data_IF_630457385773
#
_entry.id   IF_630457385773
#
_cell.length_a   1.000
_cell.length_b   1.000
_cell.length_c   1.000
_cell.angle_alpha   90.00
_cell.angle_beta   90.00
_cell.angle_gamma   90.00
#
_symmetry.space_group_name_H-M   'P 1'
#
loop_
_entity.id
_entity.type
_entity.pdbx_description
1 polymer ?
#
# COMPACT_ATOMS: atom_id res chain seq x y z
N UNK A 1 32.45 -27.45 48.40
CA UNK A 1 33.56 -27.46 47.43
C UNK A 1 33.69 -26.64 46.46
N UNK A 2 35.21 -26.04 46.75
CA UNK A 2 35.52 -24.52 45.63
C UNK A 2 36.09 -25.65 44.31
N UNK A 3 35.77 -24.45 43.14
CA UNK A 3 36.74 -24.15 42.48
C UNK A 3 36.22 -23.49 41.02
N UNK A 4 36.44 -22.60 40.50
CA UNK A 4 36.45 -21.79 39.20
C UNK A 4 37.80 -22.26 38.51
N UNK A 5 37.41 -22.76 37.18
CA UNK A 5 38.42 -22.51 36.17
C UNK A 5 38.06 -21.82 34.95
N UNK A 6 38.52 -21.06 34.45
CA UNK A 6 38.77 -20.62 32.94
C UNK A 6 39.86 -21.16 32.06
N UNK A 7 39.54 -21.63 30.62
CA UNK A 7 40.85 -21.99 29.88
C UNK A 7 40.30 -21.17 28.56
N UNK A 8 41.29 -20.52 28.08
CA UNK A 8 41.30 -19.94 26.91
C UNK A 8 42.48 -20.99 26.29
N UNK A 9 41.67 -21.24 24.61
CA UNK A 9 42.76 -21.20 23.96
C UNK A 9 42.99 -21.05 22.31
N UNK A 10 43.90 -20.31 21.32
CA UNK A 10 43.90 -19.75 20.46
C UNK A 10 44.34 -20.99 19.61
N UNK A 11 43.93 -21.15 18.54
CA UNK A 11 44.46 -21.80 17.43
C UNK A 11 44.30 -21.50 15.88
N UNK A 12 45.56 -21.29 15.50
CA UNK A 12 45.41 -20.64 14.12
C UNK A 12 45.36 -21.56 12.97
N UNK A 13 44.89 -22.25 11.84
CA UNK A 13 45.10 -22.50 10.85
C UNK A 13 44.71 -22.36 9.55
N UNK A 14 45.78 -21.14 8.64
CA UNK A 14 45.29 -21.35 7.17
C UNK A 14 45.63 -22.61 6.67
N UNK A 15 44.25 -23.23 5.47
CA UNK A 15 44.97 -23.98 4.73
C UNK A 15 44.03 -23.14 3.18
N UNK A 16 45.37 -23.06 2.19
CA UNK A 16 45.56 -22.80 0.83
C UNK A 16 45.51 -24.23 0.55
N UNK A 17 44.33 -23.97 -0.61
CA UNK A 17 44.48 -25.46 -1.70
C UNK A 17 43.68 -24.65 -3.13
N UNK A 18 44.49 -25.10 -4.66
CA UNK A 18 44.53 -24.47 -5.42
C UNK A 18 43.37 -25.18 -6.24
N UNK A 19 42.91 -24.89 -7.44
CA UNK A 19 43.17 -25.31 -8.51
C UNK A 19 42.28 -26.40 -9.70
N UNK A 20 42.25 -25.93 -10.58
CA UNK A 20 41.76 -26.99 -11.70
C UNK A 20 40.14 -27.20 -12.05
N UNK A 21 39.56 -26.79 -12.80
CA UNK A 21 38.76 -27.33 -14.03
C UNK A 21 37.68 -27.99 -15.00
N UNK A 22 37.05 -27.81 -15.39
CA UNK A 22 36.09 -28.91 -16.19
C UNK A 22 34.75 -28.78 -16.50
N UNK A 23 34.09 -28.38 -17.50
CA UNK A 23 32.82 -28.44 -18.31
C UNK A 23 31.83 -29.37 -17.95
N UNK A 24 30.69 -28.98 -18.26
CA UNK A 24 29.16 -29.33 -18.95
C UNK A 24 28.47 -29.07 -19.34
N UNK A 25 28.23 -29.19 -20.99
CA UNK A 25 27.11 -29.22 -21.59
C UNK A 25 26.15 -28.42 -22.03
N UNK A 26 26.42 -27.31 -23.55
CA UNK A 26 25.26 -28.51 -24.65
C UNK A 26 24.10 -27.53 -24.60
N UNK A 27 23.17 -26.98 -26.02
CA UNK A 27 23.37 -27.06 -26.97
C UNK A 27 22.36 -25.40 -27.42
N UNK A 28 22.77 -24.43 -28.31
CA UNK A 28 22.70 -24.85 -29.51
C UNK A 28 23.31 -24.12 -30.93
N UNK A 29 23.98 -24.88 -31.87
CA UNK A 29 24.51 -24.16 -32.61
C UNK A 29 22.85 -24.07 -33.76
N UNK A 30 22.79 -23.32 -34.75
CA UNK A 30 23.66 -22.53 -35.97
C UNK A 30 22.63 -21.77 -36.80
N UNK A 31 22.94 -20.74 -37.29
CA UNK A 31 23.24 -19.96 -38.85
C UNK A 31 22.29 -19.99 -39.45
N UNK A 32 22.45 -18.36 -39.82
CA UNK A 32 22.28 -18.03 -41.29
C UNK A 32 22.45 -16.15 -41.38
N UNK A 33 23.41 -15.45 -41.30
CA UNK A 33 24.00 -15.49 -42.59
C UNK A 33 23.47 -14.28 -43.76
N UNK A 34 23.43 -13.34 -43.48
CA UNK A 34 23.41 -12.38 -45.03
C UNK A 34 24.06 -10.90 -44.14
N UNK A 35 24.91 -10.97 -44.74
CA UNK A 35 25.32 -9.32 -44.20
C UNK A 35 25.26 -8.23 -45.55
N UNK A 36 26.07 -7.23 -45.00
CA UNK A 36 26.52 -5.68 -46.58
C UNK A 36 25.80 -4.52 -46.00
N UNK A 37 26.24 -3.57 -45.47
CA UNK A 37 25.73 -2.78 -46.08
C UNK A 37 26.67 -1.09 -45.14
N UNK A 38 27.92 -0.95 -45.49
CA UNK A 38 28.31 0.43 -44.97
C UNK A 38 27.81 1.73 -45.66
N UNK A 39 27.04 3.04 -44.88
CA UNK A 39 26.80 4.17 -45.87
C UNK A 39 26.70 5.20 -44.59
N UNK A 40 28.18 6.00 -45.15
CA UNK A 40 28.37 7.33 -44.74
C UNK A 40 27.02 8.53 -44.59
N UNK A 41 27.52 9.92 -43.75
CA UNK A 41 26.65 10.94 -43.55
C UNK A 41 25.78 11.49 -42.86
N UNK A 42 25.49 12.39 -42.24
CA UNK A 42 25.55 13.47 -42.24
C UNK A 42 25.12 14.54 -42.26
N UNK A 43 25.04 15.37 -40.78
CA UNK A 43 24.55 17.09 -40.66
C UNK A 43 22.75 16.95 -40.76
N UNK A 44 22.22 17.62 -39.54
CA UNK A 44 21.77 18.95 -39.31
C UNK A 44 20.39 19.52 -39.40
N UNK A 45 19.87 19.97 -38.20
CA UNK A 45 19.02 20.63 -37.98
C UNK A 45 17.69 21.12 -38.84
N UNK A 46 16.25 20.77 -37.82
CA UNK A 46 15.31 21.96 -37.64
C UNK A 46 14.12 21.45 -37.90
N UNK A 47 13.32 21.98 -36.75
CA UNK A 47 11.84 22.95 -36.81
C UNK A 47 10.51 21.71 -37.17
N UNK A 48 9.77 21.61 -36.01
CA UNK A 48 8.38 21.53 -36.71
C UNK A 48 7.07 20.59 -35.18
N UNK A 49 6.55 21.11 -34.80
CA UNK A 49 5.85 20.48 -33.56
C UNK A 49 4.68 20.23 -34.70
N UNK A 50 3.84 19.01 -33.64
CA UNK A 50 2.94 18.53 -33.98
C UNK A 50 2.60 17.42 -32.97
N UNK A 51 1.98 17.77 -31.95
CA UNK A 51 0.67 17.35 -31.13
C UNK A 51 -0.05 16.33 -31.59
N UNK A 52 0.35 15.34 -31.12
CA UNK A 52 -0.66 14.07 -31.16
C UNK A 52 -1.23 14.47 -29.64
N UNK A 53 -2.40 14.77 -29.73
CA UNK A 53 -3.26 15.21 -28.56
C UNK A 53 -4.34 13.95 -28.65
N UNK A 54 -4.12 12.66 -27.90
CA UNK A 54 -4.78 11.35 -27.68
C UNK A 54 -5.20 11.91 -26.51
N UNK A 55 -7.14 11.76 -26.61
CA UNK A 55 -7.75 12.43 -25.65
C UNK A 55 -7.55 10.94 -24.61
N UNK A 56 -6.55 10.70 -23.65
CA UNK A 56 -6.08 9.97 -22.44
C UNK A 56 -7.68 10.32 -21.68
N UNK A 57 -8.38 9.86 -22.12
CA UNK A 57 -9.86 9.52 -20.92
C UNK A 57 -9.33 8.40 -19.57
N UNK A 58 -8.19 8.86 -19.16
CA UNK A 58 -8.27 8.52 -17.47
C UNK A 58 -9.12 9.13 -17.02
N UNK A 59 -10.64 8.64 -17.00
CA UNK A 59 -11.00 9.31 -15.89
C UNK A 59 -10.22 9.01 -14.77
N UNK A 60 -9.38 9.70 -13.57
CA UNK A 60 -9.44 10.04 -12.61
C UNK A 60 -10.31 9.76 -11.58
N UNK A 61 -10.55 8.31 -11.27
CA UNK A 61 -11.08 7.86 -10.26
C UNK A 61 -10.91 8.53 -8.94
N UNK A 62 -11.80 9.22 -9.16
CA UNK A 62 -12.11 10.59 -7.56
C UNK A 62 -11.20 9.88 -6.70
N UNK A 63 -10.27 10.44 -6.43
CA UNK A 63 -9.85 9.34 -5.17
C UNK A 63 -10.85 9.93 -4.23
N UNK A 64 -11.09 9.47 -3.29
CA UNK A 64 -11.90 9.95 -1.83
C UNK A 64 -11.12 11.09 -0.84
N UNK A 65 -10.08 10.52 -1.10
CA UNK A 65 -9.24 11.50 -0.57
C UNK A 65 -7.85 12.00 -1.10
N UNK A 66 -7.52 13.41 -1.30
CA UNK A 66 -6.47 14.03 -2.24
C UNK A 66 -5.69 13.72 -1.45
N UNK A 67 -4.31 14.19 -1.55
CA UNK A 67 -3.32 13.95 -1.24
C UNK A 67 -2.75 14.94 0.15
N UNK A 68 -2.99 15.92 -0.09
CA UNK A 68 -3.54 16.90 1.30
C UNK A 68 -4.04 16.19 2.40
N UNK A 69 -5.10 15.81 2.57
CA UNK A 69 -6.16 15.23 3.05
C UNK A 69 -5.46 14.07 3.59
N UNK A 70 -4.70 12.91 2.50
CA UNK A 70 -4.37 12.06 3.19
C UNK A 70 -2.88 12.24 4.44
N UNK A 71 -2.16 13.30 4.29
CA UNK A 71 -1.74 13.65 4.53
C UNK A 71 -2.26 14.16 5.69
N UNK A 72 -2.76 14.86 5.95
CA UNK A 72 -3.54 15.08 7.46
C UNK A 72 -3.87 14.23 8.22
N UNK A 73 -4.58 13.36 7.35
CA UNK A 73 -5.07 12.03 8.00
C UNK A 73 -4.06 11.63 8.62
N UNK A 74 -3.02 10.87 7.72
CA UNK A 74 -1.70 10.01 8.08
C UNK A 74 -1.11 10.70 9.43
N UNK A 75 -0.86 11.82 9.42
CA UNK A 75 -0.34 13.09 10.46
C UNK A 75 -1.21 13.11 12.20
N UNK A 76 -2.68 12.98 11.76
CA UNK A 76 -3.35 12.30 13.04
C UNK A 76 -3.15 11.01 13.07
N UNK A 77 -3.12 10.26 12.15
CA UNK A 77 -2.92 8.97 13.10
C UNK A 77 -1.65 8.77 13.73
N UNK A 78 -0.79 9.01 13.24
CA UNK A 78 0.67 8.89 14.26
C UNK A 78 0.57 9.61 15.81
N UNK A 79 -0.03 11.24 15.73
CA UNK A 79 -0.44 11.68 16.70
C UNK A 79 -1.02 11.16 18.10
N UNK A 80 -1.54 9.71 17.85
CA UNK A 80 -2.39 9.21 18.62
C UNK A 80 -1.54 8.21 19.20
N UNK A 81 -0.56 7.49 18.30
CA UNK A 81 0.18 6.52 18.34
C UNK A 81 1.52 6.38 17.39
N UNK A 82 2.94 6.29 17.94
CA UNK A 82 3.57 5.74 16.71
C UNK A 82 3.26 4.37 16.18
N UNK A 83 3.07 4.31 14.53
CA UNK A 83 2.54 3.73 13.98
C UNK A 83 3.67 3.20 12.50
N UNK A 84 3.65 2.13 12.52
CA UNK A 84 4.22 1.19 11.32
C UNK A 84 2.90 1.95 9.85
N UNK A 85 4.03 2.53 8.72
CA UNK A 85 2.94 2.15 7.72
C UNK A 85 2.19 1.27 7.00
N UNK A 86 2.21 0.20 7.22
CA UNK A 86 1.25 -1.00 7.31
C UNK A 86 -0.12 -0.92 8.00
N UNK A 87 0.31 -0.14 9.12
CA UNK A 87 -0.92 -0.12 9.96
C UNK A 87 -1.48 1.29 9.85
N UNK A 88 -0.93 2.00 9.65
CA UNK A 88 -1.68 3.27 9.35
C UNK A 88 -2.58 3.11 7.55
N UNK A 89 -2.30 2.32 6.73
CA UNK A 89 -3.02 1.90 5.81
C UNK A 89 -4.71 1.13 6.49
N UNK A 90 -4.47 0.04 7.47
CA UNK A 90 -4.68 -0.59 8.06
C UNK A 90 -5.89 0.43 9.06
N UNK A 91 -5.96 1.39 9.74
CA UNK A 91 -6.04 2.59 10.09
C UNK A 91 -7.28 2.78 9.01
N UNK A 92 -6.42 3.81 8.24
CA UNK A 92 -7.57 4.43 7.01
C UNK A 92 -8.96 3.69 6.43
N UNK A 93 -8.08 2.17 6.13
CA UNK A 93 -9.26 1.05 6.17
C UNK A 93 -10.53 0.88 6.92
N UNK A 94 -9.87 0.85 8.11
CA UNK A 94 -10.75 1.14 9.37
C UNK A 94 -11.74 2.18 9.16
N UNK A 95 -11.44 3.23 9.11
CA UNK A 95 -11.90 4.40 9.40
C UNK A 95 -12.73 5.33 8.35
N UNK A 96 -12.22 4.42 7.43
CA UNK A 96 -12.86 4.28 5.87
C UNK A 96 -14.48 3.31 6.20
N UNK A 97 -14.49 2.63 7.12
CA UNK A 97 -15.13 1.44 6.47
C UNK A 97 -14.50 0.34 6.08
N UNK A 98 -13.56 0.44 5.29
CA UNK A 98 -13.06 -0.27 4.01
C UNK A 98 -13.44 0.86 2.56
N UNK A 99 -14.07 1.95 2.70
CA UNK A 99 -14.59 2.61 1.42
C UNK A 99 -13.34 2.92 0.43
N UNK A 100 -12.65 2.76 1.08
CA UNK A 100 -11.02 3.23 0.90
C UNK A 100 -9.68 2.46 1.42
N UNK A 101 -9.19 2.05 0.28
CA UNK A 101 -7.72 1.51 1.16
C UNK A 101 -6.45 2.01 0.59
N UNK A 102 -5.91 2.73 0.87
CA UNK A 102 -5.01 3.60 0.05
C UNK A 102 -3.41 2.63 -0.09
N UNK A 103 -3.22 2.56 -1.23
CA UNK A 103 -1.97 1.33 -1.52
C UNK A 103 -0.76 1.68 -0.97
N UNK A 104 -0.01 0.77 -0.57
CA UNK A 104 1.66 1.55 -0.18
C UNK A 104 2.49 2.49 -1.25
N UNK A 105 2.11 1.91 -2.83
CA UNK A 105 2.68 3.34 -3.73
C UNK A 105 2.22 4.20 -3.36
N UNK A 106 1.03 4.68 -2.01
CA UNK A 106 0.78 6.30 -2.10
C UNK A 106 1.01 6.32 -0.48
N UNK A 107 1.22 5.80 0.14
CA UNK A 107 1.48 6.13 1.84
C UNK A 107 3.18 6.02 1.79
N UNK A 108 3.74 4.87 1.16
CA UNK A 108 5.28 5.33 1.97
C UNK A 108 5.92 6.81 0.82
N UNK A 109 5.31 6.70 -0.40
CA UNK A 109 5.86 8.76 -0.98
C UNK A 109 5.42 9.39 0.26
N UNK A 110 4.27 9.10 0.80
CA UNK A 110 3.68 10.59 1.40
C UNK A 110 4.27 10.46 2.64
N UNK A 111 4.87 9.43 3.13
CA UNK A 111 5.58 9.46 4.51
C UNK A 111 6.67 9.92 4.28
N UNK A 112 7.60 9.25 3.51
CA UNK A 112 8.99 9.81 2.89
C UNK A 112 8.83 11.75 2.61
N UNK A 113 7.63 11.82 2.16
CA UNK A 113 7.63 13.85 2.34
C UNK A 113 7.23 14.40 3.97
N UNK A 114 6.10 13.52 4.05
CA UNK A 114 6.24 14.09 5.72
C UNK A 114 7.57 14.14 6.60
N UNK A 115 8.87 13.10 6.48
CA UNK A 115 9.97 13.15 6.66
C UNK A 115 10.80 14.10 6.44
N UNK A 116 10.88 14.90 4.99
CA UNK A 116 11.33 15.63 4.21
C UNK A 116 11.31 17.07 4.65
N UNK A 117 9.90 16.99 5.21
CA UNK A 117 9.14 18.14 6.17
C UNK A 117 9.20 18.41 7.43
N UNK A 118 9.91 17.08 8.06
CA UNK A 118 10.54 17.05 9.65
C UNK A 118 9.44 17.21 10.22
N UNK A 119 7.81 16.93 9.59
CA UNK A 119 6.76 16.66 10.91
C UNK A 119 6.23 15.27 11.47
N UNK A 120 7.44 14.58 10.75
CA UNK A 120 7.47 13.15 11.65
C UNK A 120 9.10 12.32 11.26
N UNK A 121 9.49 11.62 12.23
CA UNK A 121 10.43 11.04 12.69
C UNK A 121 10.61 9.34 12.49
N UNK A 122 11.38 8.84 11.96
CA UNK A 122 11.54 7.63 11.90
C UNK A 122 12.53 7.01 12.88
N UNK A 123 11.92 5.74 13.75
CA UNK A 123 13.02 4.72 14.35
C UNK A 123 12.62 3.39 14.29
N UNK A 124 13.89 2.97 13.73
CA UNK A 124 14.24 1.48 13.54
C UNK A 124 13.38 0.70 14.76
N UNK A 125 12.64 -0.16 14.42
CA UNK A 125 12.10 -0.95 14.95
C UNK A 125 12.45 -2.35 14.60
N UNK A 126 13.17 -3.15 14.48
CA UNK A 126 13.47 -4.49 14.14
C UNK A 126 13.62 -4.46 12.56
N UNK A 127 12.80 -5.23 12.00
CA UNK A 127 13.04 -4.84 10.06
C UNK A 127 12.48 -3.55 9.79
N UNK A 128 11.52 -3.04 10.36
CA UNK A 128 10.49 -1.99 9.89
C UNK A 128 10.77 -0.73 10.51
N UNK A 129 10.28 0.31 9.89
CA UNK A 129 10.17 2.56 10.53
C UNK A 129 8.82 2.19 10.96
N UNK A 130 9.13 2.35 12.66
CA UNK A 130 8.18 3.20 12.98
C UNK A 130 8.10 4.73 13.00
N UNK A 131 6.67 5.58 12.73
CA UNK A 131 6.97 7.18 12.54
C UNK A 131 5.83 7.49 13.94
N UNK A 132 6.90 8.51 14.49
CA UNK A 132 6.13 9.23 15.32
C UNK A 132 5.98 10.62 15.08
N UNK A 133 5.84 11.56 15.93
CA UNK A 133 5.31 13.06 15.52
C UNK A 133 6.56 13.53 16.12
N UNK A 134 6.92 14.77 15.45
CA UNK A 134 7.59 16.12 15.84
C UNK A 134 6.80 17.19 16.11
N UNK A 135 7.64 18.27 16.83
CA UNK A 135 6.95 19.68 17.80
C UNK A 135 6.32 19.95 16.14
N UNK A 136 7.44 20.01 15.47
CA UNK A 136 6.51 20.48 13.64
C UNK A 136 5.38 19.98 13.40
N UNK A 137 5.49 18.83 13.90
CA UNK A 137 3.89 18.27 13.26
C UNK A 137 3.10 18.25 14.22
N UNK A 138 3.16 18.30 15.45
CA UNK A 138 1.80 18.48 16.26
C UNK A 138 1.44 20.09 16.15
N UNK A 139 2.24 21.25 15.77
CA UNK A 139 1.74 22.38 15.09
C UNK A 139 0.95 22.69 13.75
N UNK A 140 1.70 21.92 12.87
CA UNK A 140 1.14 21.83 11.70
C UNK A 140 -0.33 21.08 11.93
N UNK A 141 -0.76 20.23 12.28
CA UNK A 141 -1.84 19.28 13.08
C UNK A 141 -2.87 20.32 14.26
N UNK A 142 -2.21 20.92 14.78
CA UNK A 142 -3.21 22.09 15.35
C UNK A 142 -3.26 23.57 14.28
N UNK A 143 -2.61 23.53 13.45
CA UNK A 143 -2.96 24.69 12.70
C UNK A 143 -3.82 24.27 11.33
N UNK A 144 -4.27 23.49 11.26
CA UNK A 144 -4.67 22.68 9.98
C UNK A 144 -6.11 21.67 10.66
N UNK A 145 -6.25 22.11 12.16
CA UNK A 145 -7.49 21.34 12.90
C UNK A 145 -9.19 21.62 12.28
N UNK A 146 -9.46 22.62 11.82
CA UNK A 146 -10.33 22.80 10.81
C UNK A 146 -10.28 22.35 9.85
N UNK A 147 -9.39 22.25 8.73
CA UNK A 147 -9.58 21.63 7.72
C UNK A 147 -9.52 19.61 7.98
N UNK A 148 -8.52 19.49 8.94
CA UNK A 148 -8.77 18.13 9.92
C UNK A 148 -10.00 17.62 10.17
N UNK A 149 -11.17 18.58 10.98
CA UNK A 149 -12.36 18.23 10.89
C UNK A 149 -13.18 18.21 9.93
N UNK A 150 -12.83 19.29 8.91
CA UNK A 150 -13.70 18.57 7.52
C UNK A 150 -13.34 17.38 6.85
N UNK A 151 -12.32 16.73 6.47
CA UNK A 151 -11.94 15.51 6.34
C UNK A 151 -12.60 14.78 7.02
N UNK A 152 -12.28 14.52 8.39
CA UNK A 152 -12.89 13.18 9.22
C UNK A 152 -14.40 13.77 8.81
N UNK A 153 -15.42 14.63 9.13
CA UNK A 153 -16.57 15.02 8.88
C UNK A 153 -17.12 14.14 7.76
N UNK A 154 -16.57 14.31 6.37
CA UNK A 154 -16.73 13.76 5.09
C UNK A 154 -16.32 12.33 5.00
N UNK A 155 -15.19 11.90 5.95
CA UNK A 155 -14.83 10.48 5.88
C UNK A 155 -16.08 9.93 6.82
N UNK A 156 -16.56 10.41 7.80
CA UNK A 156 -17.88 10.22 8.38
C UNK A 156 -19.15 10.05 7.74
N UNK A 157 -19.20 10.53 6.56
CA UNK A 157 -20.21 10.86 5.43
C UNK A 157 -19.76 9.43 4.78
N UNK A 158 -19.14 9.01 4.64
CA UNK A 158 -18.62 7.84 3.96
C UNK A 158 -19.04 5.99 4.60
N UNK A 159 -19.40 6.79 6.38
CA UNK A 159 -19.45 5.46 7.03
C UNK A 159 -21.22 5.91 7.11
N UNK A 160 -21.99 7.10 6.92
CA UNK A 160 -22.75 6.94 7.23
C UNK A 160 -24.00 6.67 6.48
N UNK A 161 -24.20 5.13 6.94
CA UNK A 161 -25.35 4.53 6.18
C UNK A 161 -27.04 4.88 5.99
N UNK A 162 -26.98 5.82 6.20
CA UNK A 162 -28.58 6.75 5.96
C UNK A 162 -28.86 7.17 4.89
N UNK A 163 -27.38 6.98 3.98
CA UNK A 163 -27.67 8.11 2.85
C UNK A 163 -28.65 7.69 2.03
N UNK A 164 -29.62 8.51 1.09
CA UNK A 164 -30.79 7.98 0.30
C UNK A 164 -30.25 7.01 -0.95
N UNK A 165 -30.51 6.00 -0.77
CA UNK A 165 -30.29 4.76 -1.61
C UNK A 165 -30.51 4.76 -3.19
N UNK A 166 -29.32 5.40 -3.93
CA UNK A 166 -28.97 5.16 -5.18
C UNK A 166 -29.42 3.82 -6.04
N UNK A 167 -29.95 3.30 -6.19
CA UNK A 167 -30.07 1.89 -7.18
C UNK A 167 -28.97 1.34 -7.86
N UNK A 168 -28.45 2.19 -8.22
CA UNK A 168 -27.25 1.73 -8.83
C UNK A 168 -25.56 2.26 -8.12
N UNK A 169 -25.90 2.61 -6.79
CA UNK A 169 -24.66 2.79 -6.34
C UNK A 169 -24.23 1.24 -5.38
N UNK A 170 -23.79 0.72 -6.18
CA UNK A 170 -22.80 -0.84 -6.15
C UNK A 170 -22.17 -0.90 -4.73
N UNK A 171 -21.33 0.26 -5.04
CA UNK A 171 -19.93 0.30 -4.29
C UNK A 171 -20.76 0.84 -3.17
N UNK A 172 -21.54 1.89 -2.80
CA UNK A 172 -22.21 2.04 -1.55
C UNK A 172 -22.43 0.91 -0.77
N UNK A 173 -23.72 0.16 -1.47
CA UNK A 173 -24.55 -1.31 -1.29
C UNK A 173 -23.26 -2.32 -0.65
N UNK A 174 -21.95 -2.27 -1.20
CA UNK A 174 -20.75 -3.61 -0.89
C UNK A 174 -20.08 -2.87 0.59
N UNK A 175 -20.11 -1.17 0.58
CA UNK A 175 -19.77 -0.53 1.67
C UNK A 175 -20.54 -0.99 2.91
N UNK A 176 -21.68 -0.57 2.89
CA UNK A 176 -23.10 -1.43 3.92
C UNK A 176 -23.00 -3.08 4.45
N UNK A 177 -22.64 -3.57 3.01
CA UNK A 177 -22.53 -5.10 3.41
C UNK A 177 -21.63 -5.38 4.46
N UNK A 178 -20.11 -4.68 3.69
CA UNK A 178 -18.97 -5.19 4.78
C UNK A 178 -18.88 -4.63 5.77
N UNK A 179 -19.69 -3.42 6.46
CA UNK A 179 -19.93 -3.01 7.57
C UNK A 179 -21.09 -3.85 8.41
N UNK A 180 -22.19 -4.18 8.15
CA UNK A 180 -22.88 -4.79 8.29
C UNK A 180 -21.97 -5.98 8.82
N UNK A 181 -21.34 -7.00 7.82
CA UNK A 181 -20.68 -7.92 8.04
C UNK A 181 -19.53 -7.75 9.23
N UNK A 182 -19.05 -6.76 9.10
CA UNK A 182 -17.88 -6.22 10.46
C UNK A 182 -18.24 -6.14 11.72
N UNK A 183 -19.49 -5.77 11.41
CA UNK A 183 -20.13 -5.66 13.04
C UNK A 183 -20.77 -7.01 13.18
N UNK A 184 -21.24 -7.93 12.62
CA UNK A 184 -21.96 -8.91 13.07
C UNK A 184 -21.01 -10.38 13.65
N UNK A 185 -19.37 -10.17 12.92
CA UNK A 185 -18.84 -10.65 13.63
C UNK A 185 -17.83 -9.99 14.51
N UNK A 186 -18.04 -8.92 14.67
CA UNK A 186 -17.37 -8.11 16.45
C UNK A 186 -18.05 -8.48 17.25
N UNK A 187 -19.37 -8.06 17.45
CA UNK A 187 -20.48 -8.53 18.29
C UNK A 187 -20.20 -9.77 19.51
N UNK A 188 -20.16 -10.38 18.65
CA UNK A 188 -20.35 -12.30 18.94
C UNK A 188 -18.53 -12.70 18.35
N UNK A 189 -17.18 -12.36 18.85
CA UNK A 189 -16.31 -13.18 18.11
C UNK A 189 -16.61 -15.00 18.03
N UNK A 190 -16.34 -14.84 19.70
CA UNK A 190 -16.62 -16.56 19.76
C UNK A 190 -17.94 -17.63 19.36
N UNK A 191 -18.57 -16.65 18.49
CA UNK A 191 -19.99 -18.17 18.15
C UNK A 191 -19.71 -18.35 17.06
N UNK A 192 -19.07 -19.64 16.59
CA UNK A 192 -19.05 -20.39 15.63
C UNK A 192 -20.40 -20.46 14.44
N UNK A 193 -21.53 -20.47 15.11
CA UNK A 193 -22.97 -20.33 14.46
C UNK A 193 -23.17 -19.59 13.86
N UNK A 194 -23.27 -18.14 14.41
CA UNK A 194 -23.02 -17.01 13.97
C UNK A 194 -21.94 -16.41 12.64
N UNK A 195 -20.99 -16.47 12.84
CA UNK A 195 -19.74 -16.69 11.79
C UNK A 195 -20.48 -17.10 10.38
N UNK A 196 -20.95 -18.92 10.54
CA UNK A 196 -21.32 -19.61 9.90
C UNK A 196 -22.70 -19.18 8.92
N UNK A 197 -24.02 -18.38 9.68
CA UNK A 197 -24.60 -17.92 9.02
C UNK A 197 -24.48 -16.73 8.12
N UNK A 198 -23.26 -15.78 8.52
CA UNK A 198 -23.13 -14.42 7.84
C UNK A 198 -22.15 -15.06 6.45
N UNK A 199 -21.30 -16.36 7.18
CA UNK A 199 -20.76 -16.95 5.11
C UNK A 199 -21.58 -17.26 4.43
N UNK A 200 -23.11 -17.99 4.93
CA UNK A 200 -24.28 -18.31 3.93
C UNK A 200 -24.86 -17.87 3.16
N UNK A 201 -25.07 -16.66 4.27
CA UNK A 201 -25.77 -15.16 3.72
C UNK A 201 -25.01 -14.46 2.22
N UNK A 202 -23.52 -14.33 2.44
CA UNK A 202 -22.82 -13.87 1.59
C UNK A 202 -22.28 -14.84 0.65
N UNK A 203 -22.77 -16.24 0.52
CA UNK A 203 -22.50 -17.04 -0.48
C UNK A 203 -24.11 -17.08 -0.79
N UNK A 204 -25.01 -16.94 -0.38
CA UNK A 204 -26.18 -16.97 -1.65
C UNK A 204 -26.30 -15.77 -2.05
N UNK A 205 -25.80 -14.32 -1.67
CA UNK A 205 -25.42 -13.45 -2.31
C UNK A 205 -24.38 -13.17 -3.40
N UNK A 206 -23.41 -13.76 -3.46
CA UNK A 206 -22.56 -13.88 -4.58
C UNK A 206 -23.27 -15.01 -5.72
N UNK A 207 -23.94 -15.78 -4.76
CA UNK A 207 -24.72 -16.89 -6.09
C UNK A 207 -25.61 -15.87 -7.12
N UNK A 208 -26.42 -15.45 -6.28
CA UNK A 208 -27.20 -14.67 -6.87
C UNK A 208 -26.75 -13.44 -7.82
N UNK A 209 -26.06 -13.12 -7.25
CA UNK A 209 -25.02 -12.39 -8.33
C UNK A 209 -24.35 -12.67 -9.52
N UNK A 210 -23.57 -13.93 -9.52
CA UNK A 210 -23.24 -14.69 -10.53
C UNK A 210 -23.96 -15.26 -11.71
N UNK A 211 -25.46 -15.20 -10.84
CA UNK A 211 -26.03 -15.70 -12.44
C UNK A 211 -26.88 -14.57 -13.23
N UNK A 212 -27.00 -13.38 -12.63
CA UNK A 212 -27.07 -11.70 -13.86
C UNK A 212 -25.96 -11.89 -14.81
N UNK A 213 -24.89 -12.69 -14.82
CA UNK A 213 -24.05 -12.92 -16.36
C UNK A 213 -24.38 -13.97 -16.86
N UNK A 214 -25.36 -14.66 -16.92
CA UNK A 214 -25.72 -15.86 -17.49
C UNK A 214 -27.25 -15.46 -18.48
N UNK A 215 -27.78 -14.49 -18.20
CA UNK A 215 -29.22 -13.98 -19.00
C UNK A 215 -28.61 -12.90 -19.94
#
# INVERSE_FOLDING_TARGET
MRYRNRHSNRGAGRHIFADQGGDCLGDCMDREGRGMGQGRGGRGRGQGRGQGMGPGRGRGRRRPLDHGALRLLMLKLISEAPRHGYEIIREIEARTGGAYVPSPGVIYPALEALLDLGFVQAEADGSRRSFSLTEAGEAELEAEAETLERIESRLGDLLDSDRPEDPQDVRGAMWRLRHAVREAVRTDPDDPDRRKAVADILTEAQERISKLDED
#
